data_IF_321733410553
#
_entry.id   IF_321733410553
#
_cell.length_a   1.000
_cell.length_b   1.000
_cell.length_c   1.000
_cell.angle_alpha   90.00
_cell.angle_beta   90.00
_cell.angle_gamma   90.00
#
_symmetry.space_group_name_H-M   'P 1'
#
loop_
_entity.id
_entity.type
_entity.pdbx_description
1 polymer ?
#
# COMPACT_ATOMS: atom_id res chain seq x y z
N UNK A 1 3.75 5.57 -21.29
CA UNK A 1 4.43 6.83 -21.79
C UNK A 1 4.91 7.85 -21.00
N UNK A 2 6.10 8.50 -20.75
CA UNK A 2 6.43 9.80 -20.16
C UNK A 2 5.74 10.74 -20.24
N UNK A 3 4.50 10.84 -20.37
CA UNK A 3 4.09 12.61 -20.71
C UNK A 3 4.01 13.24 -18.85
N UNK A 4 4.81 13.68 -18.41
CA UNK A 4 4.68 14.03 -16.78
C UNK A 4 3.40 15.06 -16.53
N UNK A 5 3.86 16.02 -17.54
CA UNK A 5 2.33 17.23 -17.17
C UNK A 5 1.37 16.32 -17.20
N UNK A 6 0.56 16.12 -17.83
CA UNK A 6 -0.45 14.93 -18.07
C UNK A 6 -1.18 14.08 -17.53
N UNK A 7 0.11 12.94 -16.97
CA UNK A 7 -0.04 12.57 -15.35
C UNK A 7 -0.24 13.24 -14.27
N UNK A 8 0.34 14.39 -14.23
CA UNK A 8 -0.17 15.41 -13.00
C UNK A 8 -1.41 16.18 -12.97
N UNK A 9 -2.07 16.68 -14.66
CA UNK A 9 -3.03 16.51 -14.53
C UNK A 9 -4.30 15.85 -14.34
N UNK A 10 -4.35 14.90 -14.38
CA UNK A 10 -5.66 13.71 -14.59
C UNK A 10 -5.40 13.17 -12.76
N UNK A 11 -4.46 13.30 -12.50
CA UNK A 11 -3.81 12.85 -11.29
C UNK A 11 -4.69 13.73 -10.05
N UNK A 12 -4.17 15.24 -10.62
CA UNK A 12 -5.01 16.19 -9.86
C UNK A 12 -6.88 16.15 -10.03
N UNK A 13 -7.10 16.23 -11.21
CA UNK A 13 -8.51 15.87 -11.55
C UNK A 13 -9.00 14.76 -10.74
N UNK A 14 -8.61 13.64 -10.53
CA UNK A 14 -9.01 12.76 -9.78
C UNK A 14 -8.87 12.60 -8.08
N UNK A 15 -7.91 13.39 -7.72
CA UNK A 15 -7.88 13.68 -6.63
C UNK A 15 -8.79 14.71 -5.96
N UNK A 16 -9.33 15.44 -6.88
CA UNK A 16 -10.22 16.53 -6.53
C UNK A 16 -11.64 15.60 -5.76
N UNK A 17 -11.59 15.21 -7.30
CA UNK A 17 -13.46 14.22 -6.75
C UNK A 17 -13.04 13.45 -5.08
N UNK A 18 -11.85 12.61 -5.23
CA UNK A 18 -11.90 12.06 -4.47
C UNK A 18 -10.50 11.24 -3.94
N UNK A 19 -9.93 12.05 -2.32
CA UNK A 19 -8.62 12.28 -2.16
C UNK A 19 -8.40 11.59 -0.61
N UNK A 20 -9.11 10.67 -0.49
CA UNK A 20 -9.30 10.17 0.79
C UNK A 20 -8.06 9.89 1.21
N UNK A 21 -7.00 9.11 2.00
CA UNK A 21 -6.09 8.05 2.30
C UNK A 21 -6.35 7.45 3.77
N UNK A 22 -6.85 6.30 3.87
CA UNK A 22 -6.69 5.43 5.06
C UNK A 22 -5.99 5.46 6.16
N UNK A 23 -6.13 6.14 7.12
CA UNK A 23 -5.30 6.15 8.38
C UNK A 23 -5.36 4.96 9.07
N UNK A 24 -4.54 4.42 9.10
CA UNK A 24 -3.97 2.81 9.55
C UNK A 24 -3.73 2.96 10.78
N UNK A 25 -3.44 4.01 11.61
CA UNK A 25 -3.67 4.04 12.81
C UNK A 25 -5.12 4.21 13.34
N UNK A 26 -5.97 4.66 13.17
CA UNK A 26 -7.18 4.62 13.50
C UNK A 26 -7.95 3.32 12.79
N UNK A 27 -7.23 2.28 12.10
CA UNK A 27 -7.93 0.95 11.72
C UNK A 27 -7.37 0.19 13.48
N UNK A 28 -6.98 0.39 14.03
CA UNK A 28 -6.34 -0.23 15.26
C UNK A 28 -7.33 -0.95 16.27
N UNK A 29 -8.77 -0.98 15.51
CA UNK A 29 -9.65 -1.74 16.64
C UNK A 29 -10.67 -2.55 15.55
N UNK A 30 -9.92 -3.99 15.28
CA UNK A 30 -10.80 -4.84 14.57
C UNK A 30 -12.34 -4.50 15.40
N UNK A 31 -12.82 -4.39 14.52
CA UNK A 31 -14.35 -4.57 15.23
C UNK A 31 -14.65 -6.31 15.43
N UNK A 32 -15.04 -6.55 17.26
CA UNK A 32 -14.39 -7.78 17.40
C UNK A 32 -15.76 -8.46 17.26
N UNK A 33 -16.78 -8.02 16.83
CA UNK A 33 -17.72 -8.61 15.76
C UNK A 33 -17.59 -8.90 14.16
N UNK A 34 -16.15 -8.48 13.58
CA UNK A 34 -16.11 -8.75 12.23
C UNK A 34 -14.69 -9.70 11.91
N UNK A 35 -14.31 -10.66 12.99
CA UNK A 35 -13.05 -11.16 13.38
C UNK A 35 -11.97 -11.13 12.44
N UNK A 36 -11.07 -12.07 12.86
CA UNK A 36 -9.60 -11.92 12.02
C UNK A 36 -9.56 -11.65 10.49
N UNK A 37 -10.47 -12.13 9.79
CA UNK A 37 -10.61 -12.15 8.48
C UNK A 37 -11.42 -10.86 7.81
N UNK A 38 -12.04 -9.81 8.43
CA UNK A 38 -11.91 -8.57 8.12
C UNK A 38 -11.09 -7.45 8.01
N UNK A 39 -9.77 -7.93 8.64
CA UNK A 39 -8.46 -7.49 9.16
C UNK A 39 -7.62 -6.82 7.87
N UNK A 40 -8.09 -6.57 6.91
CA UNK A 40 -7.57 -6.40 5.39
C UNK A 40 -7.98 -5.08 5.18
N UNK A 41 -7.03 -4.55 4.36
CA UNK A 41 -6.77 -3.51 3.17
C UNK A 41 -7.89 -3.47 2.63
N UNK A 42 -8.18 -4.46 1.90
CA UNK A 42 -9.46 -4.68 0.99
C UNK A 42 -10.18 -5.12 1.50
N UNK A 43 -11.49 -3.93 1.72
CA UNK A 43 -12.39 -4.39 2.82
C UNK A 43 -13.72 -3.02 2.07
N UNK A 44 -14.59 -3.15 2.63
CA UNK A 44 -15.98 -2.42 2.52
C UNK A 44 -15.54 -0.77 3.68
N UNK A 45 -14.49 -1.35 4.48
CA UNK A 45 -14.52 -0.03 5.35
C UNK A 45 -13.33 1.38 4.79
N UNK A 46 -12.21 0.50 3.95
CA UNK A 46 -11.26 1.25 2.80
C UNK A 46 -11.59 2.30 2.62
N UNK A 47 -12.09 3.67 3.13
CA UNK A 47 -12.52 4.69 1.79
C UNK A 47 -11.67 5.07 0.66
N UNK A 48 -10.09 4.49 0.43
CA UNK A 48 -9.35 4.64 -0.83
C UNK A 48 -10.13 3.98 -1.72
N UNK A 49 -10.62 3.10 -1.87
CA UNK A 49 -10.96 1.84 -2.53
C UNK A 49 -12.37 2.68 -3.68
N UNK A 50 -11.44 2.84 -5.36
CA UNK A 50 -12.51 3.12 -6.41
C UNK A 50 -13.17 2.43 -6.73
N UNK A 51 -12.52 1.33 -7.46
CA UNK A 51 -12.92 0.22 -8.05
C UNK A 51 -12.25 -0.65 -7.25
N UNK A 52 -13.19 -2.64 -7.35
CA UNK A 52 -12.43 -3.52 -6.63
C UNK A 52 -13.36 -4.62 -7.87
N UNK A 53 -12.02 -5.20 -7.77
CA UNK A 53 -12.56 -6.59 -8.81
C UNK A 53 -11.52 -7.84 -8.70
N UNK A 54 -11.83 -8.86 -9.34
CA UNK A 54 -11.80 -10.58 -9.22
C UNK A 54 -11.81 -11.32 -7.87
N UNK A 55 -11.95 -12.84 -7.54
CA UNK A 55 -12.87 -13.31 -6.46
C UNK A 55 -11.98 -12.99 -5.17
N UNK A 56 -10.70 -13.07 -5.61
CA UNK A 56 -9.73 -13.35 -4.38
C UNK A 56 -8.41 -13.07 -4.65
N UNK A 57 -7.52 -12.29 -4.13
CA UNK A 57 -6.26 -12.84 -4.10
C UNK A 57 -5.66 -13.99 -4.02
N UNK A 58 -4.57 -14.70 -4.56
CA UNK A 58 -4.25 -16.05 -4.91
C UNK A 58 -4.13 -16.35 -3.35
N UNK A 59 -4.62 -17.21 -2.97
CA UNK A 59 -4.59 -17.62 -2.15
C UNK A 59 -4.47 -19.44 -2.13
N UNK A 60 -3.21 -19.36 -2.80
CA UNK A 60 -2.71 -20.73 -2.75
C UNK A 60 -1.90 -21.11 -1.91
N UNK A 61 -2.05 -21.17 -0.51
CA UNK A 61 -0.72 -21.63 0.15
C UNK A 61 -0.20 -23.05 -0.24
N UNK A 62 1.39 -23.08 -1.23
CA UNK A 62 1.82 -24.59 -1.21
C UNK A 62 2.45 -25.27 0.54
N UNK A 63 1.68 -26.17 0.34
CA UNK A 63 2.21 -26.92 2.31
C UNK A 63 3.71 -26.67 2.54
N UNK A 64 3.51 -26.04 3.70
CA UNK A 64 5.03 -25.59 4.39
C UNK A 64 5.19 -24.38 3.68
N UNK A 65 4.80 -23.26 2.82
CA UNK A 65 5.10 -22.14 2.18
C UNK A 65 4.25 -21.32 2.59
N UNK A 66 2.86 -21.66 2.98
CA UNK A 66 1.89 -20.44 3.36
C UNK A 66 1.50 -19.38 2.45
N UNK A 67 2.31 -19.55 1.06
CA UNK A 67 1.67 -18.65 0.49
C UNK A 67 2.52 -19.44 -0.80
N UNK A 68 1.99 -19.46 -2.33
CA UNK A 68 2.66 -19.50 -3.32
C UNK A 68 3.54 -18.40 -3.73
N UNK A 69 3.30 -17.16 -3.32
CA UNK A 69 3.79 -15.76 -3.92
C UNK A 69 4.32 -15.07 -2.52
N UNK A 70 5.42 -15.87 -1.58
CA UNK A 70 6.20 -15.05 -0.19
C UNK A 70 6.78 -14.00 -1.02
N UNK A 71 6.46 -12.83 -0.14
CA UNK A 71 7.36 -11.10 -0.13
C UNK A 71 8.85 -11.48 -0.40
N UNK A 72 9.83 -11.03 -1.46
CA UNK A 72 10.98 -11.36 -1.43
C UNK A 72 11.92 -10.68 0.13
N UNK A 73 12.91 -11.13 0.51
CA UNK A 73 13.62 -10.66 1.64
C UNK A 73 13.80 -8.90 1.69
N UNK A 74 14.27 -8.88 0.07
CA UNK A 74 14.28 -7.36 -0.34
C UNK A 74 12.98 -6.27 0.32
N UNK A 75 11.70 -7.01 -0.01
CA UNK A 75 10.64 -6.20 -0.48
C UNK A 75 10.15 -6.18 1.49
N UNK A 76 10.37 -7.15 2.02
CA UNK A 76 10.53 -7.15 3.72
C UNK A 76 11.01 -5.99 4.28
N UNK A 77 12.21 -6.09 3.79
CA UNK A 77 13.47 -5.10 4.69
C UNK A 77 12.91 -3.63 3.99
N UNK A 78 12.27 -3.13 3.44
CA UNK A 78 11.73 -2.07 3.03
C UNK A 78 10.65 -1.39 4.44
N UNK A 79 10.15 -2.17 4.93
CA UNK A 79 8.87 -1.70 6.20
C UNK A 79 9.67 -1.55 7.56
N UNK A 80 9.78 -0.43 7.49
CA UNK A 80 10.72 0.02 9.08
C UNK A 80 9.65 -0.24 10.12
N UNK A 81 10.55 0.04 11.36
CA UNK A 81 9.74 -0.01 12.71
C UNK A 81 8.92 1.03 12.68
N UNK A 82 7.51 0.79 13.00
CA UNK A 82 6.23 1.40 13.32
C UNK A 82 5.61 1.77 11.97
N UNK A 83 5.96 1.31 10.63
CA UNK A 83 5.36 0.94 9.49
C UNK A 83 4.12 -0.21 9.32
N UNK A 84 2.86 0.28 9.47
CA UNK A 84 1.56 -0.49 9.19
C UNK A 84 1.36 -1.19 8.47
N UNK A 85 1.89 -1.35 7.39
CA UNK A 85 1.87 -2.10 5.94
C UNK A 85 2.88 -3.64 6.49
N UNK A 86 3.93 -3.78 6.73
CA UNK A 86 4.41 -4.62 7.08
C UNK A 86 4.81 -4.99 8.28
N UNK A 87 5.48 -6.32 8.86
CA UNK A 87 6.00 -7.21 10.06
C UNK A 87 4.64 -7.79 10.83
N UNK A 88 4.60 -8.03 12.05
CA UNK A 88 4.33 -9.46 12.55
C UNK A 88 2.61 -8.88 12.00
N UNK A 89 2.54 -7.86 12.26
CA UNK A 89 0.48 -7.11 12.54
C UNK A 89 0.43 -6.34 11.08
N UNK A 90 1.32 -6.65 10.23
CA UNK A 90 1.14 -5.65 8.88
C UNK A 90 0.10 -5.93 8.53
N UNK A 91 -0.56 -4.85 7.64
CA UNK A 91 -1.56 -4.84 6.74
C UNK A 91 -1.61 -5.48 5.30
N UNK A 92 -0.23 -5.36 4.75
CA UNK A 92 -0.27 -5.79 3.76
C UNK A 92 0.74 -6.95 3.52
N UNK A 93 1.23 -7.48 4.27
CA UNK A 93 2.60 -8.56 4.92
C UNK A 93 2.24 -8.67 6.24
N UNK A 94 2.01 -9.84 6.66
CA UNK A 94 1.68 -10.04 7.82
C UNK A 94 2.32 -11.31 8.57
N UNK A 95 2.67 -11.82 9.20
CA UNK A 95 3.11 -12.98 9.71
C UNK A 95 2.46 -13.93 10.37
N UNK A 96 2.01 -15.28 9.62
CA UNK A 96 1.00 -16.08 9.83
C UNK A 96 1.30 -17.28 9.95
N UNK A 97 2.35 -17.31 11.17
CA UNK A 97 3.29 -18.86 11.34
C UNK A 97 2.20 -19.56 12.67
N UNK A 98 2.01 -20.70 12.24
CA UNK A 98 1.01 -21.50 13.08
C UNK A 98 1.75 -22.62 13.86
N UNK A 99 1.03 -23.54 15.06
CA UNK A 99 1.24 -24.87 15.38
C UNK A 99 2.42 -26.00 13.89
N UNK A 100 0.84 -25.76 13.39
CA UNK A 100 1.23 -26.89 11.97
C UNK A 100 1.48 -26.64 10.66
N UNK A 101 1.79 -24.80 10.54
CA UNK A 101 2.52 -24.48 9.46
C UNK A 101 3.90 -23.79 9.62
N UNK A 102 4.72 -23.83 8.99
CA UNK A 102 6.29 -22.93 9.10
C UNK A 102 6.09 -21.37 9.20
N UNK A 103 6.68 -21.02 10.16
CA UNK A 103 6.49 -19.52 10.34
C UNK A 103 7.30 -18.77 9.67
N UNK A 104 6.03 -18.13 8.56
CA UNK A 104 6.25 -17.55 7.27
C UNK A 104 5.43 -16.07 7.36
N UNK A 105 6.10 -15.00 7.09
CA UNK A 105 5.39 -14.00 6.46
C UNK A 105 4.44 -14.09 4.95
N UNK A 106 3.34 -13.66 4.86
CA UNK A 106 2.32 -13.51 3.35
C UNK A 106 1.73 -12.23 2.74
N UNK A 107 1.61 -12.01 1.75
CA UNK A 107 0.68 -11.33 1.40
C UNK A 107 -0.81 -11.20 2.02
N UNK A 108 -0.96 -9.93 2.86
CA UNK A 108 -2.34 -10.00 3.75
C UNK A 108 -3.16 -8.54 3.39
N UNK A 109 -3.34 -8.46 2.37
CA UNK A 109 -4.25 -7.04 1.92
C UNK A 109 -4.94 -7.13 1.46
N UNK A 110 -5.96 -8.19 1.22
CA UNK A 110 -7.14 -8.99 0.48
C UNK A 110 -7.29 -9.82 1.22
N UNK A 111 -8.56 -10.59 1.00
CA UNK A 111 -9.04 -11.84 1.33
C UNK A 111 -10.66 -12.17 0.19
N UNK A 112 -11.04 -13.65 0.24
CA UNK A 112 -12.31 -13.49 -0.17
C UNK A 112 -13.71 -12.82 -0.08
N UNK A 113 -14.26 -12.00 -1.07
CA UNK A 113 -15.46 -11.38 -0.95
C UNK A 113 -16.16 -11.24 -0.01
N UNK A 114 -16.79 -12.98 0.15
CA UNK A 114 -18.16 -13.21 0.93
C UNK A 114 -17.42 -12.83 2.96
N UNK A 115 -16.01 -12.78 2.80
CA UNK A 115 -15.47 -11.70 4.38
C UNK A 115 -15.44 -10.60 4.03
N UNK A 116 -14.63 -9.83 2.89
CA UNK A 116 -14.23 -8.49 3.36
C UNK A 116 -15.44 -7.19 2.09
N UNK A 117 -16.61 -8.01 1.83
CA UNK A 117 -17.64 -7.61 0.79
C UNK A 117 -16.86 -6.54 -0.13
N UNK A 118 -15.54 -7.02 -0.12
CA UNK A 118 -14.39 -5.94 -1.56
C UNK A 118 -14.13 -7.32 -2.03
N UNK A 119 -13.71 -7.39 -3.69
CA UNK A 119 -12.96 -8.12 -4.34
C UNK A 119 -11.44 -7.74 -4.08
N UNK A 120 -10.84 -9.17 -4.24
CA UNK A 120 -9.74 -8.84 -4.14
C UNK A 120 -8.57 -8.08 -4.68
N UNK A 121 -9.00 -7.72 -5.61
CA UNK A 121 -7.96 -6.80 -6.18
C UNK A 121 -8.46 -5.16 -6.22
N UNK A 122 -7.62 -4.19 -6.48
CA UNK A 122 -8.92 -2.47 -6.70
C UNK A 122 -7.67 -1.71 -6.93
N UNK A 123 -8.40 -0.41 -7.32
CA UNK A 123 -7.94 0.75 -7.69
C UNK A 123 -8.13 1.47 -6.36
N UNK A 124 -7.07 2.61 -6.11
CA UNK A 124 -7.12 3.36 -5.22
C UNK A 124 -6.90 4.47 -5.58
N UNK A 125 -7.37 5.33 -4.21
CA UNK A 125 -6.97 6.80 -4.73
C UNK A 125 -5.70 7.33 -3.85
N UNK A 126 -5.21 6.19 -3.38
CA UNK A 126 -3.15 6.87 -3.56
C UNK A 126 -2.18 6.05 -4.65
N UNK A 127 -2.88 5.62 -5.34
CA UNK A 127 -2.40 5.54 -6.80
C UNK A 127 -2.18 6.80 -7.41
N UNK A 128 -2.98 7.39 -7.34
CA UNK A 128 -2.96 8.77 -8.37
C UNK A 128 -2.24 9.69 -7.61
N UNK A 129 -2.23 9.52 -6.19
CA UNK A 129 -1.04 10.47 -5.47
C UNK A 129 0.19 9.84 -5.88
N UNK A 130 0.63 8.35 -5.87
CA UNK A 130 1.98 7.91 -5.86
C UNK A 130 1.99 8.16 -8.10
N UNK A 131 0.87 8.24 -8.87
CA UNK A 131 1.13 8.62 -10.23
C UNK A 131 1.46 10.57 -10.06
N UNK A 132 0.92 11.15 -9.42
CA UNK A 132 1.21 12.48 -9.45
C UNK A 132 2.72 12.54 -9.22
N UNK A 133 2.79 11.99 -7.58
CA UNK A 133 4.47 12.36 -6.98
C UNK A 133 5.39 12.11 -8.21
N UNK A 134 5.39 10.78 -8.85
CA UNK A 134 6.15 10.25 -9.92
C UNK A 134 5.86 11.20 -11.08
N UNK A 135 4.92 11.85 -11.60
CA UNK A 135 4.93 12.95 -12.05
C UNK A 135 6.13 14.38 -12.00
N UNK A 136 5.97 14.53 -10.51
CA UNK A 136 5.85 15.93 -9.91
C UNK A 136 7.77 15.83 -9.43
N UNK A 137 8.06 14.51 -9.65
CA UNK A 137 9.65 14.00 -9.68
C UNK A 137 10.32 14.15 -10.88
N UNK A 138 9.68 14.29 -11.80
CA UNK A 138 10.57 14.66 -13.31
C UNK A 138 10.31 15.97 -13.65
N UNK A 139 9.01 16.87 -12.98
CA UNK A 139 8.82 18.18 -13.31
C UNK A 139 9.78 19.31 -12.59
N UNK A 140 10.68 20.10 -13.50
CA UNK A 140 10.93 21.26 -13.31
C UNK A 140 10.50 21.92 -11.78
N UNK A 141 10.76 22.08 -11.10
CA UNK A 141 10.27 22.85 -9.46
C UNK A 141 9.41 22.23 -8.80
N UNK A 142 8.83 20.89 -9.28
CA UNK A 142 7.34 20.00 -8.91
C UNK A 142 8.22 19.04 -7.63
N UNK A 143 9.39 19.10 -7.40
CA UNK A 143 10.08 17.81 -6.18
C UNK A 143 9.51 17.90 -5.02
N UNK A 144 9.21 19.48 -4.57
CA UNK A 144 8.59 19.19 -3.22
C UNK A 144 7.20 19.10 -2.76
N UNK A 145 6.29 18.96 -4.40
CA UNK A 145 5.14 18.71 -4.47
C UNK A 145 4.89 17.31 -4.48
N UNK A 146 6.18 16.19 -4.97
CA UNK A 146 6.18 14.95 -4.67
C UNK A 146 6.36 14.05 -3.73
N UNK A 147 7.31 15.00 -2.54
CA UNK A 147 7.30 14.84 -1.33
C UNK A 147 6.26 14.65 -0.60
N UNK A 148 5.15 16.00 -0.98
CA UNK A 148 3.80 16.52 -0.07
C UNK A 148 3.18 15.12 -0.23
N UNK A 149 2.64 14.57 -1.49
CA UNK A 149 2.21 13.83 -1.91
C UNK A 149 2.86 12.49 -1.26
N UNK A 150 3.83 12.33 -0.92
CA UNK A 150 4.81 11.02 -0.26
C UNK A 150 3.99 10.85 0.84
N UNK A 151 4.49 12.32 1.74
CA UNK A 151 4.25 12.32 2.77
C UNK A 151 2.62 12.19 3.83
N UNK A 152 1.59 12.49 2.47
CA UNK A 152 0.66 12.49 2.83
C UNK A 152 0.10 10.96 3.11
N UNK A 153 0.59 10.01 2.39
CA UNK A 153 0.63 8.73 2.09
C UNK A 153 1.19 8.28 3.27
N UNK A 154 2.49 8.18 3.90
CA UNK A 154 3.09 8.25 4.92
C UNK A 154 2.67 8.40 6.57
N UNK A 155 2.12 9.45 6.71
CA UNK A 155 1.52 9.98 7.79
C UNK A 155 0.33 9.13 8.15
N UNK A 156 -0.07 8.49 7.13
CA UNK A 156 -1.28 7.36 7.35
C UNK A 156 -1.12 5.69 7.07
N UNK A 157 0.17 5.60 7.21
CA UNK A 157 0.86 4.30 7.20
C UNK A 157 1.81 4.35 8.77
N UNK A 158 2.51 5.31 8.97
CA UNK A 158 3.47 5.14 10.27
C UNK A 158 2.22 5.65 11.15
N UNK A 159 2.86 4.59 12.81
CA UNK A 159 2.79 5.12 13.99
C UNK A 159 3.27 6.52 14.06
N UNK A 160 2.23 7.23 14.55
CA UNK A 160 2.87 8.41 15.10
C UNK A 160 4.16 8.98 15.87
N UNK A 161 4.48 7.59 16.83
CA UNK A 161 5.63 8.18 17.64
C UNK A 161 6.58 7.38 16.34
N UNK A 162 6.52 7.19 15.72
CA UNK A 162 7.72 6.41 14.44
C UNK A 162 7.80 7.10 13.08
N UNK A 163 6.71 8.02 12.95
CA UNK A 163 6.92 8.56 11.20
C UNK A 163 7.79 9.76 11.66
N UNK A 164 8.54 9.90 10.59
CA UNK A 164 9.55 10.98 10.25
C UNK A 164 9.13 11.31 8.78
N UNK A 165 9.32 12.12 8.41
CA UNK A 165 9.38 13.10 6.84
C UNK A 165 10.33 12.57 6.43
N UNK A 166 10.63 12.46 4.93
CA UNK A 166 11.52 12.42 4.07
C UNK A 166 12.39 13.66 4.00
N UNK A 167 14.12 13.29 4.09
CA UNK A 167 15.10 13.86 3.97
C UNK A 167 15.19 14.00 2.37
N UNK A 168 14.66 13.74 1.16
CA UNK A 168 14.85 13.66 -0.07
C UNK A 168 14.81 15.44 -1.05
N UNK A 169 16.14 15.77 -1.20
CA UNK A 169 16.27 16.82 -2.00
C UNK A 169 16.77 17.28 -2.69
N UNK A 170 17.38 16.29 -3.38
CA UNK A 170 17.54 15.60 -4.93
C UNK A 170 16.90 14.95 -5.73
N UNK A 171 16.53 15.99 -7.35
CA UNK A 171 15.87 15.20 -7.99
C UNK A 171 16.01 13.23 -8.25
N UNK A 172 17.15 12.86 -7.92
CA UNK A 172 17.50 11.63 -8.32
C UNK A 172 16.61 10.83 -6.64
N UNK A 173 17.18 11.61 -5.74
CA UNK A 173 16.65 11.22 -4.22
C UNK A 173 15.12 11.31 -4.10
N UNK A 174 14.67 12.00 -4.60
CA UNK A 174 12.85 12.22 -4.87
C UNK A 174 12.42 11.38 -5.45
N UNK A 175 13.23 10.68 -6.92
CA UNK A 175 12.21 9.99 -8.07
C UNK A 175 12.67 8.44 -7.31
N UNK A 176 13.81 8.18 -6.29
CA UNK A 176 14.03 7.07 -5.53
C UNK A 176 12.55 6.66 -4.13
N UNK A 177 12.77 7.99 -4.28
CA UNK A 177 11.87 8.20 -2.82
C UNK A 177 10.14 7.67 -3.49
N UNK A 178 9.58 8.24 -4.50
CA UNK A 178 8.77 7.81 -5.09
C UNK A 178 8.49 6.33 -5.55
N UNK A 179 9.36 5.91 -5.90
CA UNK A 179 9.75 4.44 -6.39
C UNK A 179 9.20 3.59 -4.87
N UNK A 180 10.13 3.85 -3.82
CA UNK A 180 10.07 3.00 -2.93
C UNK A 180 9.11 3.25 -2.33
N UNK A 181 7.98 4.09 -2.07
CA UNK A 181 6.91 4.64 -1.73
C UNK A 181 6.14 3.62 -2.55
N UNK A 182 6.11 3.75 -3.90
CA UNK A 182 5.21 3.03 -5.04
C UNK A 182 5.75 1.63 -4.76
N UNK A 183 6.47 1.12 -4.49
CA UNK A 183 6.66 -0.60 -3.71
C UNK A 183 6.61 -0.98 -3.26
N UNK A 184 6.35 -0.33 -1.49
CA UNK A 184 5.92 -0.36 -0.75
C UNK A 184 4.29 -0.60 -0.48
N UNK A 185 3.74 0.64 -0.65
CA UNK A 185 2.18 1.20 -1.14
C UNK A 185 1.77 -0.05 -1.95
N UNK A 186 1.97 -0.78 -3.04
CA UNK A 186 1.49 -1.42 -4.60
C UNK A 186 2.12 -2.70 -4.32
N UNK A 187 2.50 -3.06 -3.58
CA UNK A 187 3.09 -4.59 -3.98
C UNK A 187 1.56 -5.58 -3.86
N UNK A 188 1.67 -6.59 -4.45
CA UNK A 188 0.71 -7.19 -4.40
C UNK A 188 -0.35 -6.76 -5.63
N UNK A 189 -0.55 -5.63 -6.01
CA UNK A 189 -1.45 -4.98 -6.65
C UNK A 189 -0.95 -5.16 -8.97
N UNK A 190 -0.40 -5.69 -8.41
CA UNK A 190 0.19 -6.55 -10.26
C UNK A 190 0.99 -4.93 -10.83
N UNK A 191 1.51 -4.28 -10.58
CA UNK A 191 2.14 -3.10 -10.35
C UNK A 191 3.24 -3.44 -11.10
N UNK A 192 4.52 -3.64 -9.78
CA UNK A 192 5.56 -4.10 -9.90
C UNK A 192 6.39 -4.37 -11.26
N UNK A 193 6.43 -5.42 -12.14
CA UNK A 193 6.89 -5.19 -13.45
C UNK A 193 7.09 -4.46 -14.47
N UNK A 194 5.97 -3.15 -14.22
CA UNK A 194 5.68 -2.22 -15.37
C UNK A 194 6.29 -1.06 -15.22
#
# INVERSE_FOLDING_TARGET
MQRWDKAAEYANEALAIKGDVWDLNRKATDDASAGDYMDRLFTSRNPEILFSYGYSTEIFSAEGAGSCYPPSKALLAMYEDGDLRGGRNGMYIRYLGSFFSGKKYAPFKSFMTSYTSRYGNAIRTVEAYLNRAEAYSHIDGKAQDAIKDLETIRRNRFTAAKYKPLEATTQESVVQAVRDERRRELCFERQRWF
#
